data_IF_350872530917
#
_entry.id   IF_350872530917
#
_cell.length_a   1.000
_cell.length_b   1.000
_cell.length_c   1.000
_cell.angle_alpha   90.00
_cell.angle_beta   90.00
_cell.angle_gamma   90.00
#
_symmetry.space_group_name_H-M   'P 1'
#
loop_
_entity.id
_entity.type
_entity.pdbx_description
1 polymer ?
#
# COMPACT_ATOMS: atom_id res chain seq x y z
N UNK A 1 -63.65 20.41 8.49
CA UNK A 1 -62.41 20.46 8.11
C UNK A 1 -61.77 19.25 7.50
N UNK A 2 -61.07 19.40 5.94
CA UNK A 2 -60.50 17.80 5.91
C UNK A 2 -59.12 18.28 6.21
N UNK A 3 -58.33 17.54 7.03
CA UNK A 3 -56.98 17.49 6.76
C UNK A 3 -55.99 16.50 5.86
N UNK A 4 -55.69 17.38 5.07
CA UNK A 4 -54.73 16.66 4.34
C UNK A 4 -53.60 16.13 4.33
N UNK A 5 -53.54 15.04 5.06
CA UNK A 5 -51.91 14.66 5.39
C UNK A 5 -51.34 14.36 4.44
N UNK A 6 -50.03 15.14 3.99
CA UNK A 6 -48.87 14.37 2.88
C UNK A 6 -48.29 13.72 3.74
N UNK A 7 -48.39 12.56 2.91
CA UNK A 7 -47.97 11.41 3.16
C UNK A 7 -46.40 12.02 2.18
N UNK A 8 -45.19 12.48 2.98
CA UNK A 8 -43.93 12.22 2.44
C UNK A 8 -43.27 11.32 2.29
N UNK A 9 -43.25 10.41 1.02
CA UNK A 9 -42.44 9.48 0.90
C UNK A 9 -40.83 10.01 1.06
N UNK A 10 -40.37 9.52 1.89
CA UNK A 10 -38.99 9.36 1.96
C UNK A 10 -38.20 8.34 0.76
N UNK A 11 -37.76 8.79 -0.45
CA UNK A 11 -37.04 7.89 -0.88
C UNK A 11 -35.62 7.94 -0.41
N UNK A 12 -35.73 6.85 -0.20
CA UNK A 12 -34.21 6.19 0.13
C UNK A 12 -33.58 6.02 -1.32
N UNK A 13 -32.03 6.75 -1.22
CA UNK A 13 -31.59 6.61 -2.18
C UNK A 13 -30.89 5.36 -1.78
N UNK A 14 -31.11 4.33 -2.43
CA UNK A 14 -29.89 2.96 -2.43
C UNK A 14 -28.48 3.68 -3.44
N UNK A 15 -27.96 4.13 -2.77
CA UNK A 15 -26.26 3.83 -4.17
C UNK A 15 -26.15 2.67 -4.06
N UNK A 16 -25.58 1.92 -5.22
CA UNK A 16 -25.39 0.89 -5.61
C UNK A 16 -24.06 0.87 -5.11
N UNK A 17 -23.19 -0.54 -4.26
CA UNK A 17 -22.29 -0.46 -3.78
C UNK A 17 -21.32 -0.45 -4.97
N UNK A 18 -20.23 0.43 -5.26
CA UNK A 18 -19.03 0.46 -6.02
C UNK A 18 -18.79 -1.09 -6.48
N UNK A 19 -18.70 -0.88 -7.77
CA UNK A 19 -18.05 -2.51 -8.27
C UNK A 19 -16.30 -2.80 -8.10
N UNK A 20 -16.25 -3.58 -7.78
CA UNK A 20 -15.57 -4.17 -6.94
C UNK A 20 -14.29 -4.01 -8.36
N UNK A 21 -12.97 -3.73 -7.78
CA UNK A 21 -11.62 -3.63 -9.06
C UNK A 21 -11.40 -5.12 -8.86
N UNK A 22 -11.72 -5.28 -10.03
CA UNK A 22 -11.12 -7.38 -10.52
C UNK A 22 -9.47 -7.15 -9.92
N UNK A 23 -8.69 -6.04 -10.26
CA UNK A 23 -7.25 -6.64 -10.00
C UNK A 23 -7.24 -6.46 -8.61
N UNK A 24 -7.52 -5.78 -7.67
CA UNK A 24 -7.96 -5.57 -6.20
C UNK A 24 -8.55 -6.84 -6.03
N UNK A 25 -8.91 -7.78 -6.28
CA UNK A 25 -9.56 -8.62 -5.80
C UNK A 25 -8.59 -9.78 -5.85
N UNK A 26 -8.01 -10.19 -7.01
CA UNK A 26 -6.74 -10.51 -7.00
C UNK A 26 -5.68 -10.84 -6.50
N UNK A 27 -5.50 -9.40 -6.33
CA UNK A 27 -4.31 -9.21 -5.51
C UNK A 27 -4.57 -9.87 -3.87
N UNK A 28 -5.78 -9.30 -3.57
CA UNK A 28 -6.01 -9.69 -1.97
C UNK A 28 -6.52 -10.98 -2.09
N UNK A 29 -6.59 -12.14 -3.16
CA UNK A 29 -7.08 -13.71 -2.86
C UNK A 29 -5.45 -14.48 -3.21
N UNK A 30 -4.74 -13.65 -3.82
CA UNK A 30 -3.07 -14.04 -4.24
C UNK A 30 -2.57 -13.85 -2.67
N UNK A 31 -3.12 -12.72 -1.95
CA UNK A 31 -1.95 -12.56 -0.43
C UNK A 31 -2.81 -13.72 0.35
N UNK A 32 -3.84 -14.14 0.34
CA UNK A 32 -4.41 -15.31 1.29
C UNK A 32 -3.58 -16.90 1.17
N UNK A 33 -2.86 -16.73 -0.13
CA UNK A 33 -1.89 -17.91 -0.37
C UNK A 33 -0.79 -17.70 0.31
N UNK A 34 -0.04 -16.60 0.78
CA UNK A 34 0.89 -16.37 1.87
C UNK A 34 1.07 -16.36 3.22
N UNK A 35 2.19 -17.09 3.55
CA UNK A 35 2.43 -16.53 4.84
C UNK A 35 2.51 -15.50 5.45
N UNK A 36 1.60 -15.18 6.69
CA UNK A 36 1.41 -13.95 7.32
C UNK A 36 2.47 -12.77 6.69
N UNK A 37 3.89 -13.44 7.27
CA UNK A 37 5.11 -12.41 7.39
C UNK A 37 4.91 -11.92 6.24
N UNK A 38 4.83 -13.04 4.78
CA UNK A 38 5.61 -12.33 3.60
C UNK A 38 3.94 -11.69 2.81
N UNK A 39 2.75 -11.74 3.60
CA UNK A 39 1.33 -11.54 3.20
C UNK A 39 1.54 -9.58 3.60
N UNK A 40 2.44 -9.23 4.78
CA UNK A 40 2.31 -7.98 5.39
C UNK A 40 3.60 -7.35 4.82
N UNK A 41 4.57 -8.29 4.33
CA UNK A 41 5.90 -7.81 3.52
C UNK A 41 4.94 -6.95 2.39
N UNK A 42 4.44 -7.64 2.22
CA UNK A 42 3.00 -7.25 0.07
C UNK A 42 2.81 -6.21 0.43
N UNK A 43 1.76 -6.12 1.59
CA UNK A 43 0.71 -5.09 1.66
C UNK A 43 0.86 -3.77 1.55
N UNK A 44 2.40 -3.72 2.64
CA UNK A 44 3.31 -2.78 3.11
C UNK A 44 3.57 -1.95 2.03
N UNK A 45 4.58 -2.72 1.02
CA UNK A 45 5.06 -2.30 -0.15
C UNK A 45 3.62 -2.11 -1.11
N UNK A 46 2.96 -2.30 -1.11
CA UNK A 46 2.01 -1.85 -2.42
C UNK A 46 1.36 -0.56 -1.87
N UNK A 47 1.33 -0.58 -0.71
CA UNK A 47 0.84 0.55 0.16
C UNK A 47 1.91 2.20 -0.02
N UNK A 48 2.95 1.63 0.13
CA UNK A 48 4.09 2.55 -0.04
C UNK A 48 4.12 3.45 -1.45
N UNK A 49 4.22 2.34 -2.86
CA UNK A 49 3.22 2.46 -3.90
C UNK A 49 2.45 3.77 -4.15
N UNK A 50 1.60 3.40 -3.45
CA UNK A 50 0.42 4.03 -3.64
C UNK A 50 0.25 5.77 -2.64
N UNK A 51 0.86 5.74 -1.71
CA UNK A 51 1.23 6.74 -0.45
C UNK A 51 1.85 7.60 -1.32
N UNK A 52 3.55 7.40 -1.93
CA UNK A 52 4.38 7.82 -2.52
C UNK A 52 3.89 8.74 -3.56
N UNK A 53 2.99 8.16 -4.46
CA UNK A 53 2.84 8.60 -6.03
C UNK A 53 1.78 9.48 -5.61
N UNK A 54 0.45 9.08 -4.57
CA UNK A 54 -0.33 10.32 -4.33
C UNK A 54 -0.01 11.05 -3.50
N UNK A 55 1.12 11.16 -2.44
CA UNK A 55 1.01 12.49 -1.73
C UNK A 55 1.92 13.85 -2.52
N UNK A 56 2.63 13.07 -3.48
CA UNK A 56 3.64 14.35 -4.56
C UNK A 56 3.27 13.97 -6.00
N UNK A 57 3.81 14.80 -6.81
CA UNK A 57 3.99 14.42 -8.18
C UNK A 57 5.34 14.71 -8.64
N UNK A 58 5.85 14.05 -8.00
CA UNK A 58 7.56 14.05 -8.17
C UNK A 58 7.89 12.23 -8.68
N UNK A 59 7.53 11.58 -7.49
CA UNK A 59 7.66 10.11 -7.57
C UNK A 59 6.22 9.46 -8.39
N UNK A 60 6.35 8.64 -9.12
CA UNK A 60 5.64 7.39 -9.54
C UNK A 60 5.94 5.93 -9.13
N UNK A 61 5.78 5.40 -8.22
CA UNK A 61 6.65 4.24 -8.05
C UNK A 61 6.03 3.38 -8.81
N UNK A 62 6.83 2.05 -9.30
CA UNK A 62 6.26 0.89 -9.99
C UNK A 62 6.64 -0.59 -9.41
N UNK A 63 7.80 -0.14 -8.19
CA UNK A 63 8.27 -1.07 -7.35
C UNK A 63 8.67 -0.33 -5.94
N UNK A 64 8.25 -1.49 -5.21
CA UNK A 64 8.51 -1.18 -3.38
C UNK A 64 9.54 -2.70 -2.90
N UNK A 65 10.57 -2.39 -2.53
CA UNK A 65 10.98 -3.49 -1.68
C UNK A 65 11.36 -3.19 -0.84
N UNK A 66 10.50 -3.48 0.29
CA UNK A 66 10.87 -3.77 2.13
C UNK A 66 12.28 -4.11 2.59
N UNK A 67 12.90 -4.71 1.82
CA UNK A 67 13.90 -5.73 2.01
C UNK A 67 15.43 -5.30 1.41
N UNK A 68 15.55 -4.16 0.39
CA UNK A 68 16.43 -3.96 -0.09
C UNK A 68 17.52 -3.91 0.22
N UNK A 69 18.09 -3.06 1.49
CA UNK A 69 19.28 -2.59 1.73
C UNK A 69 19.28 -3.48 3.22
N UNK A 70 18.39 -3.49 3.88
CA UNK A 70 18.99 -4.15 4.85
C UNK A 70 17.21 -5.05 5.38
N UNK A 71 16.83 -6.05 6.02
CA UNK A 71 15.68 -6.78 5.99
C UNK A 71 14.79 -6.23 7.11
N UNK A 72 13.65 -5.59 6.73
CA UNK A 72 12.76 -5.32 7.57
C UNK A 72 12.32 -5.89 9.17
N UNK A 73 12.28 -5.46 9.91
CA UNK A 73 11.97 -5.99 11.20
C UNK A 73 10.12 -5.61 11.23
N UNK A 74 9.85 -7.60 12.15
CA UNK A 74 8.42 -8.23 12.17
C UNK A 74 8.68 -7.76 13.73
N UNK A 75 6.84 -6.96 14.01
CA UNK A 75 6.92 -6.93 15.38
C UNK A 75 5.45 -7.06 15.09
N UNK A 76 4.51 -8.65 15.27
CA UNK A 76 3.37 -9.00 15.18
C UNK A 76 2.82 -8.17 14.03
N UNK A 77 1.84 -7.41 13.50
CA UNK A 77 1.28 -6.80 12.64
C UNK A 77 1.71 -4.95 12.06
N UNK A 78 3.04 -5.27 13.06
CA UNK A 78 4.00 -3.62 12.16
C UNK A 78 5.04 -4.43 11.39
N UNK A 79 5.47 -3.54 10.30
CA UNK A 79 6.38 -3.93 9.19
C UNK A 79 7.38 -3.03 9.57
N UNK A 80 8.25 -2.56 10.16
CA UNK A 80 9.59 -1.69 10.04
C UNK A 80 10.66 -1.90 9.15
N UNK A 81 10.83 -0.87 8.28
CA UNK A 81 11.80 -1.31 6.83
C UNK A 81 12.35 -0.04 7.21
N UNK A 82 13.83 0.48 7.32
CA UNK A 82 14.80 0.69 7.68
C UNK A 82 15.34 1.32 6.45
N UNK A 83 15.72 0.06 5.75
CA UNK A 83 16.14 -0.25 4.44
C UNK A 83 15.21 -0.70 3.40
N UNK A 84 14.10 0.01 2.85
CA UNK A 84 13.53 -0.09 1.86
C UNK A 84 13.91 0.54 0.34
N UNK A 85 13.38 0.25 -0.78
CA UNK A 85 13.66 1.19 -1.66
C UNK A 85 12.46 1.08 -2.59
N UNK A 86 12.14 2.06 -3.26
CA UNK A 86 10.97 2.21 -4.35
C UNK A 86 11.59 2.76 -5.78
N UNK A 87 11.12 2.08 -6.81
CA UNK A 87 11.16 2.45 -7.98
C UNK A 87 10.50 3.56 -8.55
N UNK A 88 11.57 4.68 -9.01
CA UNK A 88 10.43 5.79 -9.61
C UNK A 88 11.39 6.25 -11.08
N UNK A 89 10.69 5.96 -12.03
CA UNK A 89 10.60 6.48 -13.55
C UNK A 89 12.17 6.02 -13.64
N UNK A 90 12.33 4.47 -13.37
CA UNK A 90 13.43 3.60 -13.82
C UNK A 90 14.62 4.08 -12.73
N UNK A 91 14.51 5.02 -11.79
CA UNK A 91 15.52 5.45 -10.68
C UNK A 91 14.70 5.09 -9.41
N UNK A 92 16.31 3.86 -8.25
CA UNK A 92 15.95 3.55 -7.24
C UNK A 92 16.00 4.63 -6.37
N UNK A 93 15.00 4.39 -4.95
CA UNK A 93 15.61 5.58 -3.99
C UNK A 93 15.22 4.78 -2.38
N UNK A 94 16.06 5.24 -1.66
CA UNK A 94 16.11 4.42 -0.30
C UNK A 94 14.75 5.34 0.00
N UNK A 95 13.93 4.27 1.26
CA UNK A 95 13.00 5.31 1.66
C UNK A 95 13.04 4.18 3.22
N UNK A 96 12.73 4.72 4.34
CA UNK A 96 12.42 3.87 5.15
C UNK A 96 10.42 4.06 5.58
N UNK A 97 9.73 3.21 6.27
CA UNK A 97 8.18 3.02 6.71
C UNK A 97 8.02 2.31 7.72
N UNK A 98 7.23 2.97 8.43
CA UNK A 98 6.50 1.81 9.71
C UNK A 98 5.05 1.67 9.28
N UNK A 99 4.55 0.22 9.08
CA UNK A 99 3.46 -0.30 8.54
C UNK A 99 2.89 -1.11 9.36
N UNK A 100 1.46 -0.64 9.92
CA UNK A 100 0.75 -1.13 10.49
C UNK A 100 -0.25 -2.21 9.71
N UNK A 101 -0.36 -3.09 9.12
CA UNK A 101 -1.54 -4.08 9.33
C UNK A 101 -2.77 -4.27 9.79
N UNK A 102 -3.52 -5.54 9.52
CA UNK A 102 -4.70 -5.50 10.13
C UNK A 102 -4.25 -7.08 10.66
N UNK A 103 -4.74 -7.80 11.51
CA UNK A 103 -4.35 -8.60 11.95
C UNK A 103 -4.54 -9.54 11.27
N UNK A 104 -4.88 -10.24 10.24
CA UNK A 104 -4.97 -10.70 9.16
C UNK A 104 -4.19 -10.41 7.91
N UNK A 105 -3.22 -9.43 7.95
CA UNK A 105 -2.70 -8.91 6.69
C UNK A 105 -3.00 -8.44 5.70
N UNK A 106 -4.11 -8.62 5.44
CA UNK A 106 -4.89 -8.36 4.03
C UNK A 106 -5.20 -6.95 3.98
N UNK A 107 -4.88 -5.91 5.11
CA UNK A 107 -5.40 -4.33 4.63
C UNK A 107 -4.12 -3.94 5.69
N UNK A 108 -3.87 -2.75 5.20
CA UNK A 108 -3.07 -1.36 5.80
C UNK A 108 -4.11 -0.73 6.78
N UNK A 109 -3.34 -0.60 7.94
CA UNK A 109 -4.23 0.51 9.14
C UNK A 109 -3.41 1.48 9.15
N UNK A 110 -2.20 1.53 8.92
CA UNK A 110 -1.54 2.68 9.40
C UNK A 110 -0.47 2.66 8.35
N UNK A 111 0.37 4.24 8.05
CA UNK A 111 1.66 4.15 7.35
C UNK A 111 2.48 4.85 7.19
N UNK A 112 3.45 5.43 7.79
CA UNK A 112 5.04 6.25 7.89
C UNK A 112 5.73 6.29 7.14
N UNK A 113 6.09 6.96 6.01
CA UNK A 113 7.38 6.94 5.61
C UNK A 113 8.12 8.00 5.69
N UNK A 114 9.63 8.26 5.11
CA UNK A 114 10.54 8.56 4.58
C UNK A 114 11.18 8.58 3.57
N UNK A 115 11.08 9.81 2.90
CA UNK A 115 11.92 9.28 1.70
C UNK A 115 13.61 10.01 1.60
N UNK A 116 14.68 8.85 0.87
CA UNK A 116 15.77 9.29 1.19
C UNK A 116 16.27 9.58 0.06
N UNK A 117 17.81 9.32 -0.28
CA UNK A 117 19.06 9.20 -1.22
C UNK A 117 18.09 8.56 -2.51
N UNK A 118 18.72 8.86 -3.89
CA UNK A 118 18.59 8.12 -4.71
C UNK A 118 19.80 7.50 -4.72
N UNK A 119 19.53 5.83 -5.35
CA UNK A 119 20.66 4.89 -5.13
C UNK A 119 21.42 5.24 -6.48
N UNK A 120 22.40 5.17 -6.37
CA UNK A 120 23.44 5.39 -7.91
C UNK A 120 23.95 3.60 -8.09
N UNK A 121 23.11 3.81 -9.36
CA UNK A 121 23.27 2.40 -10.35
C UNK A 121 24.31 1.56 -9.81
N UNK A 122 25.44 2.28 -9.84
CA UNK A 122 26.81 1.31 -9.29
C UNK A 122 26.32 0.28 -8.23
N UNK A 123 25.51 0.67 -7.42
CA UNK A 123 24.73 -0.16 -6.73
C UNK A 123 23.76 -1.01 -6.09
N UNK A 124 23.03 -0.95 -7.41
CA UNK A 124 21.73 -1.93 -7.54
C UNK A 124 21.72 -3.00 -7.65
N UNK A 125 23.29 -3.90 -7.98
CA UNK A 125 23.23 -5.31 -7.79
C UNK A 125 23.71 -5.49 -6.71
N UNK A 126 24.21 -4.93 -5.69
CA UNK A 126 24.66 -5.22 -4.43
C UNK A 126 23.21 -5.42 -3.64
N UNK A 127 22.25 -4.67 -3.89
CA UNK A 127 21.00 -4.57 -3.45
C UNK A 127 19.64 -5.20 -3.85
N UNK A 128 20.34 -6.29 -5.14
CA UNK A 128 19.53 -6.76 -5.64
C UNK A 128 18.13 -5.73 -6.60
N UNK A 129 18.62 -4.51 -6.83
CA UNK A 129 17.58 -4.18 -7.56
C UNK A 129 17.86 -4.07 -9.20
N UNK A 130 17.70 -3.75 -9.95
CA UNK A 130 17.47 -3.87 -11.35
C UNK A 130 16.49 -2.53 -12.51
N UNK A 131 16.72 -1.93 -13.68
CA UNK A 131 16.12 -1.39 -14.30
C UNK A 131 14.65 -1.98 -14.91
#
# INVERSE_FOLDING_TARGET
MKISGAVLLAVVAVTPAAAVDKKATKFAEGLKNLDLETRLEQICDYEAMRRIGRDGKEFRPDRSQSNAVSEPKHEGSMLIANGAAFRSKGQWYRFSFTCKGAPDHLSVVSFAYQIGEQIPEAKWEEYGLWK
#
